data_IF_152032863117
#
_entry.id   IF_152032863117
#
_cell.length_a   1.000
_cell.length_b   1.000
_cell.length_c   1.000
_cell.angle_alpha   90.00
_cell.angle_beta   90.00
_cell.angle_gamma   90.00
#
_symmetry.space_group_name_H-M   'P 1'
#
loop_
_entity.id
_entity.type
_entity.pdbx_description
1 polymer ?
#
# COMPACT_ATOMS: atom_id res chain seq x y z
N UNK A 1 48.36 6.52 -28.18
CA UNK A 1 46.98 6.86 -28.33
C UNK A 1 46.68 7.83 -27.32
N UNK A 2 45.62 8.68 -28.07
CA UNK A 2 45.30 10.11 -27.95
C UNK A 2 44.47 10.03 -27.10
N UNK A 3 43.92 10.46 -25.83
CA UNK A 3 43.43 10.96 -24.82
C UNK A 3 42.32 11.76 -24.84
N UNK A 4 41.17 11.59 -25.57
CA UNK A 4 40.47 12.64 -25.36
C UNK A 4 39.44 12.72 -24.34
N UNK A 5 39.12 13.95 -23.93
CA UNK A 5 38.29 14.42 -22.69
C UNK A 5 37.32 14.99 -23.35
N UNK A 6 36.08 14.97 -23.26
CA UNK A 6 34.78 15.84 -23.30
C UNK A 6 34.52 16.14 -21.77
N UNK A 7 34.42 17.65 -21.72
CA UNK A 7 33.51 18.31 -20.27
C UNK A 7 32.67 19.21 -20.96
N UNK A 8 31.34 19.17 -20.39
CA UNK A 8 30.48 19.82 -20.02
C UNK A 8 30.06 20.34 -18.33
N UNK A 9 29.95 22.05 -19.14
CA UNK A 9 29.51 22.98 -17.80
C UNK A 9 27.51 22.32 -17.24
N UNK A 10 27.65 21.77 -16.05
CA UNK A 10 26.33 21.82 -16.15
C UNK A 10 25.74 22.29 -14.83
N UNK A 11 24.50 22.78 -15.07
CA UNK A 11 23.71 23.42 -13.67
C UNK A 11 23.13 22.34 -13.25
N UNK A 12 23.47 22.56 -11.78
CA UNK A 12 22.34 21.46 -10.39
C UNK A 12 21.32 22.64 -10.21
N UNK A 13 20.53 22.31 -9.76
CA UNK A 13 19.84 21.41 -10.41
C UNK A 13 19.40 21.89 -11.92
N UNK A 14 19.15 20.91 -13.02
CA UNK A 14 18.72 21.27 -14.06
C UNK A 14 17.28 21.54 -14.42
N UNK A 15 16.86 22.71 -14.59
CA UNK A 15 15.55 23.05 -14.31
C UNK A 15 14.96 22.59 -15.71
N UNK A 16 15.40 22.78 -17.02
CA UNK A 16 14.73 21.87 -18.27
C UNK A 16 14.59 20.69 -17.99
N UNK A 17 15.46 19.63 -17.18
CA UNK A 17 15.37 18.58 -16.86
C UNK A 17 14.44 17.57 -16.22
N UNK A 18 14.14 18.81 -14.79
CA UNK A 18 12.99 18.77 -13.86
C UNK A 18 11.85 18.99 -14.25
N UNK A 19 11.70 19.93 -15.26
CA UNK A 19 10.47 20.24 -16.24
C UNK A 19 9.80 19.77 -16.89
N UNK A 20 10.62 18.75 -18.29
CA UNK A 20 10.75 17.59 -18.69
C UNK A 20 9.93 16.69 -18.30
N UNK A 21 11.02 16.07 -16.80
CA UNK A 21 9.99 15.16 -16.13
C UNK A 21 8.99 15.03 -15.45
N UNK A 22 8.42 16.27 -14.67
CA UNK A 22 7.22 17.18 -14.41
C UNK A 22 6.24 16.81 -15.82
N UNK A 23 5.84 16.94 -16.78
CA UNK A 23 5.54 16.83 -18.13
C UNK A 23 5.23 15.70 -18.50
N UNK A 24 6.23 14.43 -18.46
CA UNK A 24 6.31 13.18 -18.81
C UNK A 24 6.91 12.40 -17.44
N UNK A 25 6.04 12.05 -16.73
CA UNK A 25 6.85 11.75 -15.76
C UNK A 25 7.16 9.56 -15.50
N UNK A 26 6.96 9.36 -16.79
CA UNK A 26 6.74 7.76 -17.53
C UNK A 26 8.07 8.02 -18.07
N UNK A 27 8.80 9.20 -18.80
CA UNK A 27 10.17 8.71 -19.28
C UNK A 27 11.63 9.79 -18.03
N UNK A 28 10.58 9.60 -17.29
CA UNK A 28 11.35 9.84 -15.38
C UNK A 28 12.71 8.97 -15.09
N UNK A 29 13.16 9.28 -14.59
CA UNK A 29 14.60 8.65 -13.52
C UNK A 29 14.09 7.21 -13.19
N UNK A 30 14.48 5.91 -13.16
CA UNK A 30 14.72 5.16 -12.54
C UNK A 30 15.73 5.26 -10.95
N UNK A 31 14.85 4.85 -9.91
CA UNK A 31 15.23 5.27 -8.65
C UNK A 31 14.63 3.70 -8.03
N UNK A 32 15.53 3.19 -7.24
CA UNK A 32 15.10 2.27 -6.52
C UNK A 32 15.13 2.47 -4.73
N UNK A 33 14.74 2.08 -3.48
CA UNK A 33 14.16 2.79 -2.71
C UNK A 33 13.94 1.62 -1.86
N UNK A 34 14.89 1.27 -0.41
CA UNK A 34 15.16 0.27 0.47
C UNK A 34 14.46 1.04 1.96
N UNK A 35 12.72 0.97 2.36
CA UNK A 35 12.69 2.18 3.09
C UNK A 35 11.74 0.78 3.88
N UNK A 36 11.32 1.73 5.51
CA UNK A 36 10.24 1.17 6.05
C UNK A 36 9.72 2.96 6.19
N UNK A 37 8.82 2.13 7.20
CA UNK A 37 7.94 3.43 8.18
C UNK A 37 7.29 4.55 6.81
N UNK A 38 7.27 5.48 7.77
CA UNK A 38 6.59 7.23 7.05
C UNK A 38 7.39 7.85 6.81
N UNK A 39 9.00 7.51 6.83
CA UNK A 39 9.77 8.73 6.12
C UNK A 39 10.18 9.01 4.78
N UNK A 40 9.55 8.31 3.58
CA UNK A 40 9.54 8.22 2.62
C UNK A 40 7.86 8.71 2.25
N UNK A 41 7.48 8.72 2.73
CA UNK A 41 5.79 8.86 2.52
C UNK A 41 5.49 9.90 1.72
N UNK A 42 6.18 11.02 2.08
CA UNK A 42 5.76 12.66 1.53
C UNK A 42 6.47 12.14 0.42
N UNK A 43 8.14 12.14 0.11
CA UNK A 43 8.87 11.83 -1.26
C UNK A 43 8.38 11.28 -1.94
N UNK A 44 7.70 10.13 -2.16
CA UNK A 44 6.72 9.36 -2.96
C UNK A 44 5.93 10.25 -3.38
N UNK A 45 5.06 10.67 -2.86
CA UNK A 45 3.44 11.37 -3.51
C UNK A 45 4.76 13.08 -3.69
N UNK A 46 5.66 13.27 -3.77
CA UNK A 46 6.10 14.22 -4.66
C UNK A 46 6.42 13.57 -5.73
N UNK A 47 7.78 12.54 -5.60
CA UNK A 47 8.36 11.72 -6.54
C UNK A 47 7.63 11.18 -7.90
N UNK A 48 6.09 10.94 -7.75
CA UNK A 48 5.22 10.19 -8.75
C UNK A 48 4.96 11.30 -9.32
N UNK A 49 5.30 12.45 -9.27
CA UNK A 49 5.20 14.01 -10.09
C UNK A 49 5.95 13.70 -11.23
N UNK A 50 7.39 13.20 -11.18
CA UNK A 50 8.25 13.26 -11.82
C UNK A 50 9.23 11.84 -12.64
N UNK A 51 8.87 10.93 -11.67
CA UNK A 51 9.08 9.96 -12.09
C UNK A 51 7.71 9.03 -11.77
N UNK A 52 7.65 8.12 -12.72
CA UNK A 52 6.74 6.56 -12.71
C UNK A 52 7.66 5.41 -12.57
N UNK A 53 9.29 5.53 -12.99
CA UNK A 53 9.88 4.28 -12.27
C UNK A 53 10.59 4.61 -11.46
N UNK A 54 9.98 5.08 -9.81
CA UNK A 54 10.70 4.62 -8.85
C UNK A 54 10.00 3.30 -8.10
N UNK A 55 11.12 2.49 -7.27
CA UNK A 55 10.73 1.06 -7.00
C UNK A 55 11.14 1.33 -5.97
N UNK A 56 10.52 0.63 -4.91
CA UNK A 56 9.99 0.14 -3.21
C UNK A 56 10.06 -0.68 -2.80
N UNK A 57 11.55 -1.10 -2.27
CA UNK A 57 11.07 -2.62 -0.96
C UNK A 57 10.57 -2.20 0.49
N UNK A 58 10.30 -2.49 0.14
CA UNK A 58 9.59 -2.50 1.93
C UNK A 58 9.58 -3.68 3.01
N UNK A 59 10.30 -3.27 3.96
CA UNK A 59 10.46 -3.98 5.20
C UNK A 59 9.01 -4.48 5.55
N UNK A 60 9.05 -5.83 5.49
CA UNK A 60 7.55 -6.87 6.50
C UNK A 60 7.60 -7.16 7.81
N UNK A 61 8.53 -6.21 8.38
CA UNK A 61 9.24 -6.56 9.71
C UNK A 61 8.22 -5.88 10.88
N UNK A 62 7.63 -5.04 10.45
CA UNK A 62 7.08 -3.94 11.64
C UNK A 62 5.55 -4.95 12.31
N UNK A 63 6.21 -4.54 13.55
CA UNK A 63 5.81 -4.83 14.85
C UNK A 63 4.37 -4.17 15.71
N UNK A 64 4.27 -2.94 14.73
CA UNK A 64 3.71 -1.84 15.83
C UNK A 64 2.00 -1.85 14.90
N UNK A 65 0.96 -1.06 15.54
CA UNK A 65 -0.34 -1.04 15.38
C UNK A 65 -1.71 -1.89 14.62
N UNK A 66 -1.86 -1.57 13.70
CA UNK A 66 -3.12 -2.73 13.59
C UNK A 66 -2.32 -3.64 12.22
N UNK A 67 -1.46 -3.41 11.96
CA UNK A 67 -0.65 -5.02 11.39
C UNK A 67 0.02 -5.81 12.25
N UNK A 68 0.70 -5.47 13.42
CA UNK A 68 0.76 -6.76 14.46
C UNK A 68 -0.72 -7.22 14.40
N UNK A 69 -1.48 -6.52 14.79
CA UNK A 69 -2.84 -7.64 14.84
C UNK A 69 -3.01 -8.41 14.23
N UNK A 70 -3.17 -8.07 12.93
CA UNK A 70 -2.90 -9.31 11.79
C UNK A 70 -2.05 -10.34 11.36
N UNK A 71 -0.77 -10.06 12.05
CA UNK A 71 0.67 -10.98 12.16
C UNK A 71 0.48 -12.12 13.06
N UNK A 72 0.07 -11.40 14.31
CA UNK A 72 -0.75 -12.39 15.87
C UNK A 72 -1.60 -13.22 14.74
N UNK A 73 -2.86 -12.69 14.32
CA UNK A 73 -3.66 -13.76 14.26
C UNK A 73 -3.71 -14.32 12.94
N UNK A 74 -2.43 -14.47 11.96
CA UNK A 74 -2.31 -14.85 10.69
C UNK A 74 -1.17 -15.38 10.29
N UNK A 75 -0.32 -15.22 11.23
CA UNK A 75 0.87 -15.54 10.82
C UNK A 75 1.22 -15.09 9.15
N UNK A 76 1.49 -14.08 9.53
CA UNK A 76 1.65 -12.88 8.28
C UNK A 76 2.61 -12.06 7.96
N UNK A 77 3.46 -11.51 6.82
CA UNK A 77 4.53 -10.42 6.94
C UNK A 77 3.28 -9.40 7.43
N UNK A 78 4.28 -8.58 7.77
CA UNK A 78 3.61 -6.49 7.87
C UNK A 78 3.09 -6.25 6.70
N UNK A 79 2.04 -5.74 6.60
CA UNK A 79 1.54 -5.18 5.23
C UNK A 79 1.55 -3.67 5.66
N UNK A 80 1.66 -2.93 6.72
CA UNK A 80 1.49 -1.38 6.95
C UNK A 80 2.30 -0.91 6.21
N UNK A 81 3.85 -1.00 6.12
CA UNK A 81 4.56 -0.70 5.07
C UNK A 81 4.18 -0.38 3.52
N UNK A 82 3.84 -1.76 3.05
CA UNK A 82 3.79 -2.20 2.31
C UNK A 82 2.02 -0.90 1.50
N UNK A 83 1.19 -1.21 2.31
CA UNK A 83 0.04 -0.41 2.17
C UNK A 83 -0.01 1.03 1.96
N UNK A 84 1.12 1.53 2.74
CA UNK A 84 1.04 3.12 3.28
C UNK A 84 1.68 3.48 1.72
N UNK A 85 2.88 2.83 1.27
CA UNK A 85 3.69 3.02 0.16
C UNK A 85 3.06 2.58 -1.18
N UNK A 86 1.95 1.53 -1.30
CA UNK A 86 1.10 1.80 -2.36
C UNK A 86 0.10 3.20 -2.16
N UNK A 87 -0.46 3.46 -0.79
CA UNK A 87 -1.19 4.75 -1.30
C UNK A 87 -0.39 5.92 -1.75
N UNK A 88 1.10 6.18 -0.95
CA UNK A 88 1.77 7.20 -1.71
C UNK A 88 2.09 7.30 -2.90
N UNK A 89 1.87 6.45 -3.50
CA UNK A 89 2.35 6.28 -4.82
C UNK A 89 0.66 6.27 -6.03
N UNK A 90 -0.34 5.77 -5.17
CA UNK A 90 -1.75 5.70 -5.46
C UNK A 90 -1.82 6.86 -6.62
N UNK A 91 -2.48 7.06 -7.78
CA UNK A 91 -2.99 8.30 -8.65
C UNK A 91 -4.17 8.79 -7.47
N UNK A 92 -4.12 9.92 -7.55
CA UNK A 92 -5.19 10.98 -6.90
C UNK A 92 -5.87 11.83 -7.58
N UNK A 93 -5.96 11.49 -9.29
CA UNK A 93 -6.93 11.77 -9.77
C UNK A 93 -8.07 11.30 -9.76
N UNK A 94 -9.03 11.93 -10.93
CA UNK A 94 -10.58 11.47 -11.11
C UNK A 94 -10.07 10.49 -11.76
N UNK A 95 -8.90 9.90 -12.83
CA UNK A 95 -9.18 8.61 -13.26
C UNK A 95 -8.66 7.41 -12.19
N UNK A 96 -8.20 7.93 -10.88
CA UNK A 96 -7.66 6.86 -10.21
C UNK A 96 -8.45 5.96 -9.08
N UNK A 97 -9.42 6.14 -9.41
CA UNK A 97 -10.73 5.81 -8.54
C UNK A 97 -10.84 6.43 -7.25
N UNK A 98 -11.04 7.24 -6.61
CA UNK A 98 -11.15 8.23 -5.41
C UNK A 98 -11.66 7.52 -4.54
N UNK A 99 -12.87 7.07 -4.79
CA UNK A 99 -14.12 6.27 -3.86
C UNK A 99 -12.67 4.72 -3.44
N UNK A 100 -12.21 4.36 -4.32
CA UNK A 100 -11.25 3.18 -3.68
C UNK A 100 -10.26 3.58 -3.08
N UNK A 101 -9.69 4.53 -3.25
CA UNK A 101 -8.78 5.31 -2.34
C UNK A 101 -8.86 5.74 -1.25
N UNK A 102 -10.04 6.65 -1.01
CA UNK A 102 -10.56 6.44 0.48
C UNK A 102 -11.15 5.32 0.89
N UNK A 103 -11.48 4.49 0.51
CA UNK A 103 -11.92 2.74 1.16
C UNK A 103 -10.38 2.52 1.98
N UNK A 104 -9.37 1.98 0.50
CA UNK A 104 -8.16 1.94 1.21
C UNK A 104 -7.35 2.76 1.99
N UNK A 105 -7.48 4.07 2.36
CA UNK A 105 -7.17 4.74 3.24
C UNK A 105 -7.76 4.84 4.73
N UNK A 106 -9.20 4.26 4.65
CA UNK A 106 -10.44 4.23 5.78
C UNK A 106 -9.72 3.70 7.17
N UNK A 107 -9.27 4.12 8.15
CA UNK A 107 -9.25 3.28 9.47
C UNK A 107 -10.97 3.50 10.24
N UNK A 108 -11.13 2.22 11.14
CA UNK A 108 -11.84 2.33 12.01
C UNK A 108 -11.71 3.00 13.21
N UNK A 109 -12.85 4.00 13.80
CA UNK A 109 -12.29 4.73 15.24
C UNK A 109 -12.15 3.85 16.09
N UNK A 110 -10.80 4.68 17.20
CA UNK A 110 -10.13 3.48 18.17
C UNK A 110 -11.24 3.43 19.42
N UNK A 111 -12.39 4.30 19.34
CA UNK A 111 -12.91 4.61 20.78
C UNK A 111 -14.56 3.92 20.15
N UNK A 112 -15.37 3.35 18.98
CA UNK A 112 -15.94 2.80 18.79
C UNK A 112 -16.23 1.57 19.22
N UNK A 113 -17.43 1.08 19.49
CA UNK A 113 -17.81 -0.24 20.45
C UNK A 113 -17.50 -1.12 18.52
N UNK A 114 -17.03 -2.14 19.59
CA UNK A 114 -16.34 -3.39 18.86
C UNK A 114 -17.44 -4.27 17.78
N UNK A 115 -18.55 -4.15 18.82
CA UNK A 115 -19.63 -4.75 17.78
C UNK A 115 -20.40 -3.85 16.86
N UNK A 116 -20.66 -2.68 17.17
CA UNK A 116 -20.53 -1.96 15.84
C UNK A 116 -19.75 -1.61 15.12
N UNK A 117 -18.45 -1.85 15.43
CA UNK A 117 -17.13 -2.02 14.14
C UNK A 117 -17.77 -3.21 13.60
N UNK A 118 -17.47 -4.34 13.78
CA UNK A 118 -18.41 -5.62 13.53
C UNK A 118 -19.47 -5.48 12.56
N UNK A 119 -20.24 -4.79 13.11
CA UNK A 119 -21.73 -4.99 11.89
C UNK A 119 -21.08 -3.80 10.77
N UNK A 120 -20.67 -2.62 10.98
CA UNK A 120 -19.95 -2.18 10.07
C UNK A 120 -18.91 -2.83 8.97
N UNK A 121 -17.90 -3.95 9.63
CA UNK A 121 -17.35 -4.42 8.57
C UNK A 121 -18.25 -5.74 7.53
N UNK A 122 -19.06 -6.22 8.49
CA UNK A 122 -20.09 -7.02 7.84
C UNK A 122 -20.71 -6.67 6.62
N UNK A 123 -21.17 -5.14 6.92
CA UNK A 123 -22.26 -4.82 5.60
C UNK A 123 -20.96 -4.11 4.58
N UNK A 124 -19.83 -3.68 5.02
CA UNK A 124 -18.82 -3.95 3.64
C UNK A 124 -18.47 -5.48 3.56
N UNK A 125 -18.79 -6.40 3.87
CA UNK A 125 -18.58 -7.50 2.98
C UNK A 125 -19.67 -7.55 2.19
N UNK A 126 -20.65 -7.38 2.45
CA UNK A 126 -21.59 -7.64 1.52
C UNK A 126 -22.14 -6.28 0.60
N UNK A 127 -21.66 -5.26 0.62
CA UNK A 127 -21.33 -4.14 -0.39
C UNK A 127 -22.40 -3.49 0.05
N UNK A 128 -23.17 -3.43 1.03
CA UNK A 128 -23.56 -2.12 1.64
C UNK A 128 -23.32 -0.98 2.42
N UNK A 129 -22.10 -1.44 2.84
CA UNK A 129 -21.82 0.01 3.22
C UNK A 129 -21.27 1.18 2.76
N UNK A 130 -21.68 2.29 2.96
CA UNK A 130 -21.04 3.35 2.34
C UNK A 130 -20.00 4.09 1.52
N UNK A 131 -18.88 3.67 2.34
CA UNK A 131 -17.75 3.40 1.37
C UNK A 131 -17.35 2.52 0.46
N UNK A 132 -18.11 1.64 -0.10
CA UNK A 132 -18.02 0.68 -0.52
C UNK A 132 -19.15 0.29 -2.05
N UNK A 133 -20.48 1.11 -1.70
CA UNK A 133 -21.86 1.45 -2.39
C UNK A 133 -21.11 2.28 -3.57
N UNK A 134 -20.73 2.90 -3.50
CA UNK A 134 -19.80 4.08 -4.97
C UNK A 134 -19.37 3.18 -5.66
N UNK A 135 -18.21 2.10 -5.11
CA UNK A 135 -17.13 1.66 -6.37
C UNK A 135 -17.88 0.92 -7.35
N UNK A 136 -17.67 1.19 -8.90
CA UNK A 136 -18.39 0.23 -9.64
C UNK A 136 -18.01 -0.97 -9.42
N UNK A 137 -19.01 -1.73 -10.21
CA UNK A 137 -18.93 -3.31 -10.55
C UNK A 137 -17.24 -3.45 -11.62
N UNK A 138 -16.43 -4.30 -11.85
CA UNK A 138 -16.56 -5.41 -11.13
C UNK A 138 -15.30 -5.13 -9.66
N UNK A 139 -14.99 -4.26 -9.40
CA UNK A 139 -14.27 -3.43 -8.00
C UNK A 139 -14.55 -4.28 -7.16
N UNK A 140 -16.13 -3.26 -7.24
CA UNK A 140 -16.48 -3.37 -5.57
C UNK A 140 -16.56 -5.23 -5.10
N UNK A 141 -17.23 -6.32 -6.31
CA UNK A 141 -17.46 -7.34 -5.96
C UNK A 141 -15.75 -8.25 -5.34
N UNK A 142 -14.84 -7.42 -6.02
CA UNK A 142 -13.45 -7.89 -5.59
C UNK A 142 -13.30 -7.61 -3.95
N UNK A 143 -13.20 -6.31 -3.94
CA UNK A 143 -12.79 -5.70 -2.36
C UNK A 143 -13.85 -6.73 -1.83
N UNK A 144 -15.23 -6.62 -2.01
CA UNK A 144 -16.09 -7.24 -0.75
C UNK A 144 -15.59 -8.92 -0.88
N UNK A 145 -15.11 -9.72 -1.31
CA UNK A 145 -14.45 -11.15 -1.71
C UNK A 145 -13.40 -11.31 -0.94
N UNK A 146 -12.20 -10.36 -0.83
CA UNK A 146 -10.87 -9.70 0.11
C UNK A 146 -11.21 -9.87 1.73
N UNK A 147 -12.48 -8.85 1.66
CA UNK A 147 -12.93 -8.54 3.06
C UNK A 147 -13.84 -9.73 3.55
N UNK A 148 -14.53 -10.83 2.78
CA UNK A 148 -14.72 -11.77 3.43
C UNK A 148 -14.33 -12.77 3.56
N UNK A 149 -12.84 -13.03 3.15
CA UNK A 149 -11.64 -13.73 3.34
C UNK A 149 -11.51 -13.67 4.27
N UNK A 150 -10.81 -12.09 4.82
CA UNK A 150 -11.00 -11.66 5.93
C UNK A 150 -11.45 -12.21 7.59
N UNK A 151 -12.99 -11.43 7.36
CA UNK A 151 -14.26 -11.85 7.88
C UNK A 151 -14.32 -13.35 8.38
N UNK A 152 -14.34 -14.27 6.99
CA UNK A 152 -14.62 -15.73 7.69
C UNK A 152 -13.30 -16.17 8.57
N UNK A 153 -12.09 -15.95 8.65
CA UNK A 153 -10.81 -16.31 9.05
C UNK A 153 -10.38 -15.41 10.40
N UNK A 154 -10.92 -14.19 10.75
CA UNK A 154 -10.90 -13.61 11.75
C UNK A 154 -11.52 -14.43 13.46
N UNK A 155 -11.16 -14.45 14.38
CA UNK A 155 -11.51 -14.76 15.59
C UNK A 155 -12.93 -13.94 15.77
N UNK A 156 -13.33 -14.54 16.74
CA UNK A 156 -14.91 -13.47 16.98
C UNK A 156 -14.26 -12.81 17.67
N UNK A 157 -13.22 -12.72 19.21
CA UNK A 157 -12.54 -11.51 19.61
C UNK A 157 -11.63 -10.68 19.02
N UNK A 158 -11.23 -10.57 17.82
CA UNK A 158 -10.51 -9.65 17.16
C UNK A 158 -10.41 -8.51 16.99
N UNK A 159 -9.76 -7.62 17.72
CA UNK A 159 -10.46 -6.68 18.17
C UNK A 159 -9.87 -5.02 16.77
N UNK A 160 -11.30 -5.16 16.45
CA UNK A 160 -10.98 -4.39 15.12
C UNK A 160 -10.81 -2.42 15.19
N UNK A 161 -10.79 -2.24 16.37
CA UNK A 161 -10.62 -0.88 16.71
C UNK A 161 -9.31 0.18 16.36
N UNK A 162 -9.31 0.96 15.75
CA UNK A 162 -7.82 1.04 14.62
C UNK A 162 -7.71 0.74 13.61
N UNK A 163 -8.34 -0.35 12.96
CA UNK A 163 -7.82 -1.23 11.91
C UNK A 163 -7.66 -0.40 10.84
N UNK A 164 -6.87 -0.83 9.63
CA UNK A 164 -7.04 -0.26 8.59
C UNK A 164 -7.79 -0.90 7.72
N UNK A 165 -8.89 -0.60 6.95
CA UNK A 165 -9.63 -1.38 6.17
C UNK A 165 -8.48 -2.03 4.65
N UNK A 166 -7.86 -1.05 4.46
CA UNK A 166 -6.99 -1.35 3.23
C UNK A 166 -6.08 -2.84 3.65
N UNK A 167 -5.47 -2.45 5.01
CA UNK A 167 -5.08 -3.99 5.47
C UNK A 167 -5.96 -5.52 5.67
N UNK A 168 -7.42 -5.35 6.06
CA UNK A 168 -8.05 -6.22 6.05
C UNK A 168 -8.14 -6.85 4.72
N UNK A 169 -8.20 -6.21 3.90
CA UNK A 169 -8.46 -6.32 2.35
C UNK A 169 -7.69 -6.83 2.13
N UNK A 170 -5.83 -6.66 1.91
CA UNK A 170 -4.79 -7.11 1.77
C UNK A 170 -4.27 -8.29 2.35
N UNK A 171 -4.95 -8.79 4.03
CA UNK A 171 -4.82 -9.61 4.75
C UNK A 171 -5.60 -10.67 4.12
N UNK A 172 -7.19 -10.41 3.90
CA UNK A 172 -8.30 -11.40 3.23
C UNK A 172 -7.56 -11.94 2.06
N UNK A 173 -6.87 -10.75 0.72
CA UNK A 173 -6.31 -11.54 -0.01
C UNK A 173 -5.18 -12.06 -0.05
N UNK A 174 -4.17 -11.98 1.00
CA UNK A 174 -3.21 -13.06 1.49
C UNK A 174 -4.12 -14.24 1.54
N UNK A 175 -4.87 -14.67 2.22
CA UNK A 175 -5.43 -15.44 2.96
C UNK A 175 -6.36 -16.47 1.48
N UNK A 176 -6.84 -15.40 0.88
CA UNK A 176 -7.27 -15.78 -0.14
C UNK A 176 -6.04 -16.77 -1.64
N UNK A 177 -5.30 -16.23 -1.29
CA UNK A 177 -4.12 -16.56 -2.51
C UNK A 177 -2.99 -17.56 -1.73
N UNK A 178 -3.71 -18.47 -1.00
CA UNK A 178 -2.82 -19.76 -0.17
C UNK A 178 -1.58 -18.88 0.36
N UNK A 179 -1.71 -17.88 1.15
CA UNK A 179 -0.66 -17.28 1.90
C UNK A 179 0.51 -16.38 0.89
N UNK A 180 0.24 -16.38 -0.02
CA UNK A 180 0.85 -15.72 -0.89
C UNK A 180 0.44 -13.90 -1.16
N UNK A 181 1.51 -12.97 -1.12
CA UNK A 181 1.33 -11.95 -1.10
C UNK A 181 1.34 -10.88 -2.36
N UNK A 182 2.28 -11.56 -3.10
CA UNK A 182 2.35 -10.39 -4.32
C UNK A 182 0.93 -10.78 -5.30
N UNK A 183 0.33 -11.84 -5.22
CA UNK A 183 -1.23 -11.71 -6.17
C UNK A 183 -1.45 -10.38 -5.76
N UNK A 184 -2.22 -10.23 -4.64
CA UNK A 184 -3.27 -9.18 -3.91
C UNK A 184 -2.12 -7.63 -3.67
N UNK A 185 -1.05 -7.92 -3.59
CA UNK A 185 -0.30 -6.61 -3.68
C UNK A 185 -0.22 -6.35 -5.27
N UNK A 186 -0.32 -7.17 -6.30
CA UNK A 186 -0.71 -6.64 -7.85
C UNK A 186 -1.96 -6.24 -8.14
N UNK A 187 -2.37 -6.90 -7.97
CA UNK A 187 -4.15 -6.48 -7.74
C UNK A 187 -4.67 -5.00 -6.86
N UNK A 188 -4.40 -5.29 -5.92
CA UNK A 188 -4.56 -3.59 -4.91
C UNK A 188 -3.52 -2.60 -5.47
N UNK A 189 -2.83 -3.06 -6.54
CA UNK A 189 -1.73 -1.21 -7.47
C UNK A 189 -2.61 -1.34 -8.24
N UNK A 190 -2.99 -2.10 -8.93
CA UNK A 190 -3.76 -1.90 -10.09
C UNK A 190 -5.30 -1.40 -9.75
N UNK A 191 -6.01 -1.56 -8.76
CA UNK A 191 -7.52 -0.66 -8.12
C UNK A 191 -7.19 0.54 -7.75
N UNK A 192 -5.96 1.05 -7.39
CA UNK A 192 -5.32 2.31 -7.04
C UNK A 192 -4.49 2.90 -8.14
N UNK A 193 -4.16 2.73 -9.33
CA UNK A 193 -2.84 3.35 -9.98
C UNK A 193 -1.88 3.55 -9.67
N UNK A 194 -1.21 2.42 -9.14
CA UNK A 194 0.30 2.90 -8.52
C UNK A 194 0.62 3.18 -9.52
N UNK A 195 1.56 4.63 -9.05
CA UNK A 195 2.93 5.49 -9.89
C UNK A 195 4.01 5.02 -9.98
N UNK A 196 4.55 4.08 -10.02
CA UNK A 196 5.35 3.13 -9.47
C UNK A 196 5.73 1.47 -9.28
N UNK A 197 6.66 1.08 -8.21
CA UNK A 197 6.60 -0.26 -8.13
C UNK A 197 7.11 -0.56 -6.84
N UNK A 198 6.35 -0.93 -6.13
CA UNK A 198 6.55 -1.47 -4.38
C UNK A 198 6.06 -2.91 -4.22
N UNK A 199 7.34 -3.76 -3.33
CA UNK A 199 7.44 -4.84 -2.99
C UNK A 199 7.78 -5.08 -1.47
N UNK A 200 7.60 -6.21 -1.06
CA UNK A 200 8.28 -6.23 -0.06
C UNK A 200 9.47 -7.16 -0.15
N UNK A 201 10.68 -6.89 0.81
CA UNK A 201 11.96 -7.58 0.57
C UNK A 201 11.69 -9.18 0.66
N UNK A 202 10.81 -9.81 0.96
CA UNK A 202 10.35 -11.21 1.63
C UNK A 202 8.81 -11.00 1.60
N UNK A 203 8.69 -12.47 1.46
CA UNK A 203 7.02 -12.92 1.81
C UNK A 203 7.21 -13.87 3.12
N UNK A 204 8.20 -13.80 3.82
CA UNK A 204 8.57 -14.98 4.97
C UNK A 204 7.51 -13.56 6.26
N UNK A 205 7.06 -14.53 7.91
CA UNK A 205 6.93 -13.69 8.70
C UNK A 205 7.70 -13.18 10.08
N UNK A 206 9.33 -12.79 9.44
CA UNK A 206 10.11 -12.95 10.44
C UNK A 206 10.20 -11.49 11.48
N UNK A 207 10.59 -12.02 12.20
CA UNK A 207 10.97 -10.93 13.41
C UNK A 207 12.20 -9.92 13.50
N UNK A 208 12.33 -8.92 13.79
CA UNK A 208 13.21 -8.26 13.76
C UNK A 208 13.85 -8.29 15.44
N UNK A 209 14.68 -8.41 15.43
CA UNK A 209 15.49 -8.95 17.10
C UNK A 209 17.10 -8.01 17.20
N UNK A 210 17.02 -6.93 18.05
CA UNK A 210 18.30 -6.37 18.80
C UNK A 210 19.44 -6.75 19.50
N UNK A 211 20.56 -7.06 19.27
CA UNK A 211 21.43 -7.54 20.62
C UNK A 211 21.63 -6.34 21.48
N UNK A 212 21.63 -5.99 22.73
CA UNK A 212 21.73 -5.18 23.25
C UNK A 212 23.52 -5.08 24.07
N UNK A 213 23.83 -4.34 24.14
CA UNK A 213 25.73 -4.30 24.58
C UNK A 213 25.47 -4.73 26.35
#
# INVERSE_FOLDING_TARGET
>A
MTKIRVCRTASIPDQLRISRYRKIPELGPRILFFSGGTALTGLSRELKKFTHNSIHFVSPFDSGGSSAKLRHAFDMPAIGDLRSRLMALADETVLGHPEIYQLFSYRFSQTDDQERLKRRLHNMVNGKDDLINDIANPMRKLICNHLGYFYQAMSKDFDLRGASIGNLILAGGYLNNHKELEPIVFLFSKLVNVLGTVRTITNDDYHLSVELE
#
